data_IF_748477334069
#
_entry.id   IF_748477334069
#
_cell.length_a   1.000
_cell.length_b   1.000
_cell.length_c   1.000
_cell.angle_alpha   90.00
_cell.angle_beta   90.00
_cell.angle_gamma   90.00
#
_symmetry.space_group_name_H-M   'P 1'
#
loop_
_entity.id
_entity.type
_entity.pdbx_description
1 polymer ?
#
# COMPACT_ATOMS: atom_id res chain seq x y z
N UNK A 1 -0.04 9.44 1.91
CA UNK A 1 0.26 10.72 3.03
C UNK A 1 0.14 10.53 3.99
N UNK A 2 0.57 10.99 4.94
CA UNK A 2 0.41 11.42 6.74
C UNK A 2 -0.88 12.87 6.88
N UNK A 3 -1.95 12.86 7.19
CA UNK A 3 -2.91 13.83 7.22
C UNK A 3 -2.48 14.52 8.85
N UNK A 4 -1.70 13.94 9.49
CA UNK A 4 -1.56 14.17 11.13
C UNK A 4 -0.41 14.82 11.38
N UNK A 5 -0.35 15.45 12.23
CA UNK A 5 1.11 16.18 12.79
C UNK A 5 1.81 15.37 13.37
N UNK A 6 1.43 13.92 13.95
CA UNK A 6 2.86 13.29 14.37
C UNK A 6 3.11 11.92 13.53
N UNK A 7 4.14 11.01 13.77
CA UNK A 7 4.19 10.33 12.77
C UNK A 7 3.22 9.02 12.81
N UNK A 8 2.76 8.35 11.83
CA UNK A 8 1.71 7.50 11.60
C UNK A 8 2.22 5.98 11.10
N UNK A 9 2.45 5.23 11.61
CA UNK A 9 2.22 3.37 11.14
C UNK A 9 1.39 2.78 10.56
N UNK A 10 1.70 2.71 9.31
CA UNK A 10 0.04 2.02 8.52
C UNK A 10 1.17 0.22 8.19
N UNK A 11 0.05 -0.42 8.42
CA UNK A 11 -0.19 -2.07 8.46
C UNK A 11 -0.59 -1.99 6.38
N UNK A 12 -0.05 -2.63 5.93
CA UNK A 12 -0.35 -3.45 4.92
C UNK A 12 -0.38 -4.69 4.82
N UNK A 13 -1.40 -4.81 3.99
CA UNK A 13 -1.99 -6.30 3.70
C UNK A 13 -1.78 -6.92 2.28
N UNK A 14 -0.77 -7.44 1.61
CA UNK A 14 -0.79 -8.03 0.55
C UNK A 14 -1.83 -8.78 -0.10
N UNK A 15 -3.01 -8.78 -0.83
CA UNK A 15 -3.56 -9.83 -1.11
C UNK A 15 -3.75 -10.51 -2.79
N UNK A 16 -3.84 -11.49 -3.22
CA UNK A 16 -4.42 -12.04 -4.41
C UNK A 16 -5.71 -11.31 -4.70
N UNK A 17 -5.75 -11.72 -6.19
CA UNK A 17 -7.57 -11.18 -6.66
C UNK A 17 -8.70 -11.93 -5.37
N UNK A 18 -8.16 -12.87 -5.16
CA UNK A 18 -9.39 -13.54 -4.42
C UNK A 18 -9.48 -13.08 -2.79
N UNK A 19 -8.88 -11.94 -2.47
CA UNK A 19 -8.50 -11.62 -1.91
C UNK A 19 -8.03 -12.12 -0.26
N UNK A 20 -6.93 -13.44 -0.72
CA UNK A 20 -6.64 -13.91 0.01
C UNK A 20 -5.18 -13.23 0.30
N UNK A 21 -4.64 -13.04 1.77
CA UNK A 21 -3.75 -12.79 2.36
C UNK A 21 -2.48 -13.40 2.06
N UNK A 22 -1.32 -12.75 1.44
CA UNK A 22 -0.34 -13.09 0.99
C UNK A 22 1.03 -12.98 1.65
N UNK A 23 1.06 -11.92 1.93
CA UNK A 23 1.81 -11.33 3.30
C UNK A 23 1.34 -10.12 3.94
N UNK A 24 2.02 -9.73 5.54
CA UNK A 24 1.80 -7.73 5.87
C UNK A 24 3.25 -7.50 5.74
N UNK A 25 2.85 -6.03 5.86
CA UNK A 25 4.74 -5.20 6.47
C UNK A 25 3.82 -3.99 7.24
N UNK A 26 4.73 -3.00 7.80
CA UNK A 26 4.59 -1.81 8.15
C UNK A 26 5.33 -0.76 7.51
N UNK A 27 4.61 0.34 7.35
CA UNK A 27 5.41 1.15 7.11
C UNK A 27 5.45 2.90 7.80
N UNK A 28 6.12 3.61 8.22
CA UNK A 28 6.13 4.68 8.82
C UNK A 28 5.81 6.12 7.54
N UNK A 29 4.98 6.75 8.32
CA UNK A 29 4.86 7.86 7.32
C UNK A 29 4.89 9.07 8.28
N UNK A 30 6.47 10.12 8.31
CA UNK A 30 6.57 10.75 9.03
C UNK A 30 5.54 12.29 9.30
N UNK A 31 5.61 13.01 10.18
CA UNK A 31 4.20 14.12 10.71
C UNK A 31 3.97 15.25 9.03
N UNK A 32 3.07 14.50 8.95
CA UNK A 32 2.44 16.04 7.41
C UNK A 32 3.58 15.17 6.22
N UNK A 33 4.07 13.67 6.10
CA UNK A 33 5.00 13.77 5.32
C UNK A 33 4.29 12.66 4.25
N UNK A 34 5.06 12.19 2.83
CA UNK A 34 4.34 11.06 2.31
C UNK A 34 6.08 10.23 2.04
N UNK A 35 5.52 9.09 1.20
CA UNK A 35 6.13 8.18 0.80
C UNK A 35 5.62 7.47 -0.32
N UNK A 36 6.26 7.79 -1.58
CA UNK A 36 5.89 6.71 -3.15
C UNK A 36 6.73 5.49 -3.19
N UNK A 37 6.66 4.28 -2.90
CA UNK A 37 7.13 3.26 -2.89
C UNK A 37 6.49 2.03 -4.06
N UNK A 38 6.93 1.55 -4.75
CA UNK A 38 6.91 0.66 -5.36
C UNK A 38 6.37 -0.63 -4.48
N UNK A 39 5.53 -2.02 -5.15
CA UNK A 39 5.30 -3.01 -4.22
C UNK A 39 6.26 -3.89 -3.73
N UNK A 40 7.35 -4.03 -4.54
CA UNK A 40 8.82 -4.73 -4.35
C UNK A 40 10.03 -4.07 -3.72
N UNK A 41 9.68 -3.03 -3.84
CA UNK A 41 10.48 -1.94 -2.21
C UNK A 41 9.92 -2.27 -0.55
N UNK A 42 8.75 -2.64 -0.37
CA UNK A 42 8.20 -2.65 0.51
C UNK A 42 8.87 -3.96 1.42
N UNK A 43 9.54 -3.95 2.40
CA UNK A 43 9.60 -5.39 2.97
C UNK A 43 8.67 -5.95 3.70
N UNK A 44 8.24 -6.91 3.36
CA UNK A 44 7.12 -7.74 3.34
C UNK A 44 7.50 -9.04 4.72
N UNK A 45 6.95 -9.46 5.35
CA UNK A 45 7.26 -10.20 6.58
C UNK A 45 7.25 -11.79 5.80
N UNK A 46 7.08 -11.99 4.70
CA UNK A 46 7.26 -13.36 4.47
C UNK A 46 7.75 -13.03 2.85
N UNK A 47 8.34 -13.88 2.25
CA UNK A 47 9.02 -13.34 0.52
C UNK A 47 7.59 -14.24 -0.26
N UNK A 48 7.20 -13.20 -1.31
CA UNK A 48 6.40 -12.75 -2.16
C UNK A 48 6.69 -12.93 -3.56
N UNK A 49 6.26 -13.63 -4.67
CA UNK A 49 6.68 -13.47 -5.77
C UNK A 49 6.21 -12.12 -6.10
N UNK A 50 6.64 -11.23 -6.91
CA UNK A 50 5.95 -10.16 -7.47
C UNK A 50 6.09 -9.80 -8.53
N UNK A 51 6.87 -10.57 -9.59
CA UNK A 51 7.20 -10.69 -11.12
C UNK A 51 6.11 -10.07 -12.19
N UNK A 52 4.92 -10.73 -11.95
CA UNK A 52 3.64 -10.72 -12.12
C UNK A 52 2.54 -10.50 -11.34
N UNK A 53 2.73 -9.68 -10.31
CA UNK A 53 1.61 -9.77 -9.35
C UNK A 53 0.04 -8.87 -10.00
N UNK A 54 -1.08 -9.73 -9.45
CA UNK A 54 -1.84 -9.39 -9.36
C UNK A 54 -2.89 -9.20 -8.56
N UNK A 55 -3.36 -8.05 -7.42
CA UNK A 55 -4.15 -8.08 -6.56
C UNK A 55 -4.15 -7.34 -5.73
N UNK A 56 -4.51 -7.29 -4.74
CA UNK A 56 -4.84 -6.14 -3.86
C UNK A 56 -4.16 -5.28 -3.10
N UNK A 57 -4.09 -4.04 -2.35
CA UNK A 57 -2.89 -3.91 -1.16
C UNK A 57 -4.01 -2.88 -0.71
N UNK A 58 -4.28 -3.67 0.68
CA UNK A 58 -4.96 -3.47 2.00
C UNK A 58 -3.89 -2.09 2.39
N UNK A 59 -4.49 -0.96 3.12
CA UNK A 59 -3.82 -0.28 4.00
C UNK A 59 -4.79 0.40 5.11
N UNK A 60 -4.22 -0.06 6.29
CA UNK A 60 -4.88 0.72 7.61
C UNK A 60 -4.38 1.03 8.53
N UNK A 61 -4.50 1.86 9.10
CA UNK A 61 -3.64 2.99 10.17
C UNK A 61 -4.92 3.54 11.61
N UNK A 62 -4.10 3.72 12.57
CA UNK A 62 -4.91 4.06 13.41
C UNK A 62 -5.40 6.03 12.93
N UNK A 63 -4.64 6.34 12.70
CA UNK A 63 -5.26 7.93 11.80
C UNK A 63 -5.23 8.01 10.63
N UNK A 64 -5.59 9.46 10.37
CA UNK A 64 -5.29 9.49 9.02
C UNK A 64 -4.85 9.46 7.76
N UNK A 65 -4.92 9.14 6.90
CA UNK A 65 -3.91 9.25 5.67
C UNK A 65 -4.80 9.10 4.14
N UNK A 66 -4.03 9.64 3.35
CA UNK A 66 -4.44 9.59 2.03
C UNK A 66 -3.65 8.57 1.31
N UNK A 67 -3.53 8.12 0.38
CA UNK A 67 -3.32 6.85 -1.09
C UNK A 67 -3.51 7.02 -1.96
N UNK A 68 -2.43 7.32 -3.31
CA UNK A 68 -2.93 7.01 -4.27
C UNK A 68 -2.13 5.57 -5.11
N UNK A 69 -2.86 4.68 -6.13
CA UNK A 69 -2.12 3.86 -6.83
C UNK A 69 -1.77 3.97 -7.78
N UNK A 70 -0.85 3.90 -8.41
CA UNK A 70 -0.28 3.91 -9.70
C UNK A 70 -0.08 2.43 -10.38
N UNK A 71 -0.14 2.20 -11.86
CA UNK A 71 0.21 1.27 -12.29
C UNK A 71 1.29 1.69 -13.12
N UNK A 72 2.32 1.43 -13.61
CA UNK A 72 3.43 2.11 -14.66
C UNK A 72 3.46 0.59 -15.04
N UNK A 73 3.51 1.24 -16.67
CA UNK A 73 4.23 0.40 -17.98
C UNK A 73 4.66 1.20 -18.41
N UNK A 74 5.76 0.75 -19.35
CA UNK A 74 6.63 1.24 -20.67
C UNK A 74 6.37 2.34 -21.44
N UNK A 75 5.28 2.83 -21.43
CA UNK A 75 4.43 4.04 -22.05
C UNK A 75 3.50 4.18 -21.72
N UNK A 76 3.01 3.96 -20.49
CA UNK A 76 1.68 4.50 -19.58
C UNK A 76 1.46 4.63 -18.35
N UNK A 77 1.20 5.52 -17.57
CA UNK A 77 0.25 5.25 -16.08
C UNK A 77 -1.10 5.26 -16.15
N UNK A 78 -1.45 4.45 -15.29
CA UNK A 78 -3.12 4.48 -14.69
C UNK A 78 -3.36 4.46 -13.52
N UNK A 79 -3.99 5.63 -12.83
CA UNK A 79 -4.44 5.29 -11.73
C UNK A 79 -5.57 4.50 -11.67
N UNK A 80 -5.45 3.49 -9.93
CA UNK A 80 -6.09 1.95 -9.55
C UNK A 80 -7.25 2.41 -8.83
N UNK A 81 -8.17 2.16 -8.38
CA UNK A 81 -9.32 2.91 -7.84
C UNK A 81 -8.75 2.27 -5.83
N UNK A 82 -8.90 3.40 -5.48
CA UNK A 82 -8.64 3.24 -4.05
C UNK A 82 -10.08 3.79 -3.19
N UNK A 83 -10.75 3.01 -2.50
CA UNK A 83 -11.51 2.95 -1.47
C UNK A 83 -11.13 2.47 -0.49
N UNK A 84 -11.50 3.51 0.52
CA UNK A 84 -11.96 3.01 1.67
C UNK A 84 -13.15 1.19 1.93
N UNK A 85 -12.53 0.79 3.45
CA UNK A 85 -13.22 -0.76 3.48
C UNK A 85 -14.06 -0.30 4.53
N UNK A 86 -15.27 0.22 3.85
CA UNK A 86 -16.33 -0.03 5.29
C UNK A 86 -16.11 -0.95 5.78
N UNK A 87 -16.77 -1.34 6.98
CA UNK A 87 -16.94 -2.15 7.77
C UNK A 87 -18.60 -1.53 7.82
#
# INVERSE_FOLDING_TARGET
MNLEATPLEVVLDLMNSDGTSLATAKITLGANGHRALFVTEISWDKPVDLTSFQGLLGATAAGRFSGTVLQTASSSFATMPVAPKLR
#
